data_IF_571158142485
#
_entry.id   IF_571158142485
#
_cell.length_a   1.000
_cell.length_b   1.000
_cell.length_c   1.000
_cell.angle_alpha   90.00
_cell.angle_beta   90.00
_cell.angle_gamma   90.00
#
_symmetry.space_group_name_H-M   'P 1'
#
loop_
_entity.id
_entity.type
_entity.pdbx_description
1 polymer ?
#
# COMPACT_ATOMS: atom_id res chain seq x y z
N UNK A 1 -34.49 21.61 -5.81
CA UNK A 1 -32.88 21.61 -6.46
C UNK A 1 -31.93 22.76 -5.76
N UNK A 2 -30.83 22.25 -6.14
CA UNK A 2 -30.40 23.28 -5.41
C UNK A 2 -30.59 24.89 -6.28
N UNK A 3 -30.59 25.78 -5.15
CA UNK A 3 -30.71 27.25 -5.73
C UNK A 3 -29.85 28.25 -5.57
N UNK A 4 -28.61 27.39 -5.36
CA UNK A 4 -27.59 28.43 -4.70
C UNK A 4 -26.81 29.06 -5.85
N UNK A 5 -26.08 30.27 -6.02
CA UNK A 5 -25.30 30.71 -7.04
C UNK A 5 -24.14 30.11 -7.13
N UNK A 6 -23.87 29.65 -8.37
CA UNK A 6 -22.16 29.11 -8.35
C UNK A 6 -21.41 30.07 -9.43
N UNK A 7 -20.79 30.81 -8.92
CA UNK A 7 -19.40 31.90 -9.34
C UNK A 7 -18.21 30.83 -10.46
N UNK A 8 -17.95 31.57 -11.51
CA UNK A 8 -16.83 30.62 -12.29
C UNK A 8 -16.25 31.54 -12.85
N UNK A 9 -14.68 31.13 -12.63
CA UNK A 9 -13.94 31.93 -13.75
C UNK A 9 -12.84 31.41 -14.70
N UNK A 10 -12.57 31.62 -15.89
CA UNK A 10 -12.16 30.95 -16.79
C UNK A 10 -11.19 32.24 -17.72
N UNK A 11 -9.75 31.55 -18.24
CA UNK A 11 -9.22 32.81 -19.19
C UNK A 11 -9.03 32.35 -20.38
N UNK A 12 -9.47 31.42 -20.84
CA UNK A 12 -9.83 30.84 -21.97
C UNK A 12 -11.16 30.51 -23.09
N UNK A 13 -12.27 30.93 -21.93
CA UNK A 13 -13.37 30.34 -22.98
C UNK A 13 -14.33 32.16 -22.80
N UNK A 14 -14.95 32.09 -24.20
CA UNK A 14 -15.68 33.55 -24.01
C UNK A 14 -17.34 32.70 -23.00
N UNK A 15 -17.88 33.64 -22.61
CA UNK A 15 -18.88 33.61 -21.65
C UNK A 15 -19.80 32.26 -22.29
N UNK A 16 -20.34 32.85 -23.71
CA UNK A 16 -21.24 31.99 -24.22
C UNK A 16 -20.48 31.51 -25.79
N UNK A 17 -20.47 30.24 -26.11
CA UNK A 17 -20.27 29.68 -27.47
C UNK A 17 -21.66 29.50 -28.26
N UNK A 18 -22.92 29.07 -27.11
CA UNK A 18 -23.79 28.81 -28.35
C UNK A 18 -24.46 27.61 -27.26
N UNK A 19 -23.75 27.16 -26.60
CA UNK A 19 -24.22 26.47 -25.49
C UNK A 19 -25.74 26.65 -24.87
N UNK A 20 -26.33 25.37 -25.29
CA UNK A 20 -28.17 25.42 -24.29
C UNK A 20 -27.86 24.30 -23.35
N UNK A 21 -28.96 24.31 -22.33
CA UNK A 21 -29.46 23.54 -21.27
C UNK A 21 -30.72 23.56 -21.53
N UNK A 22 -31.76 22.12 -21.32
CA UNK A 22 -33.10 22.19 -21.00
C UNK A 22 -33.14 22.37 -19.56
N UNK A 23 -34.42 23.38 -19.49
CA UNK A 23 -34.89 23.71 -17.96
C UNK A 23 -36.20 23.59 -17.67
N UNK A 24 -37.24 22.98 -16.46
CA UNK A 24 -38.21 23.22 -16.46
C UNK A 24 -38.44 24.62 -15.81
N UNK A 25 -39.26 25.36 -16.36
CA UNK A 25 -39.25 26.34 -15.89
C UNK A 25 -41.19 26.61 -15.80
N UNK A 26 -42.05 26.60 -14.57
CA UNK A 26 -42.97 27.28 -14.43
C UNK A 26 -43.88 29.07 -14.84
N UNK A 27 -44.45 28.70 -15.66
CA UNK A 27 -44.67 29.88 -15.87
C UNK A 27 -46.18 30.43 -16.31
N UNK A 28 -46.14 30.83 -14.41
CA UNK A 28 -47.51 31.47 -13.65
C UNK A 28 -47.61 29.99 -12.90
N UNK A 29 -49.54 29.87 -13.22
CA UNK A 29 -50.33 29.31 -12.84
C UNK A 29 -50.21 27.41 -13.96
N UNK A 30 -49.82 28.36 -14.80
CA UNK A 30 -49.97 27.37 -16.11
C UNK A 30 -48.95 26.05 -15.61
N UNK A 31 -48.95 24.90 -16.49
CA UNK A 31 -47.93 24.02 -16.02
C UNK A 31 -46.68 24.06 -16.44
N UNK A 32 -46.05 23.27 -16.04
CA UNK A 32 -44.09 23.34 -16.19
C UNK A 32 -44.00 22.92 -17.74
N UNK A 33 -43.13 23.76 -18.41
CA UNK A 33 -42.81 23.86 -19.89
C UNK A 33 -41.36 23.65 -19.63
N UNK A 34 -40.57 22.95 -21.06
CA UNK A 34 -39.37 22.74 -20.92
C UNK A 34 -39.02 23.78 -22.02
N UNK A 35 -37.44 24.51 -21.27
CA UNK A 35 -37.33 25.78 -21.80
C UNK A 35 -35.96 25.83 -22.27
N UNK A 36 -35.38 25.79 -23.36
CA UNK A 36 -33.76 26.02 -23.57
C UNK A 36 -33.10 27.40 -23.38
N UNK A 37 -32.44 27.30 -21.92
CA UNK A 37 -31.58 28.35 -21.39
C UNK A 37 -29.85 28.21 -21.87
N UNK A 38 -29.47 29.64 -22.32
CA UNK A 38 -28.10 29.60 -22.66
C UNK A 38 -27.29 28.92 -21.16
N UNK A 39 -26.36 28.62 -21.69
CA UNK A 39 -25.49 28.20 -20.31
C UNK A 39 -24.31 28.49 -20.81
N UNK A 40 -23.05 29.28 -19.73
CA UNK A 40 -21.85 29.57 -20.10
C UNK A 40 -21.21 28.28 -20.51
N UNK A 41 -20.14 28.72 -21.73
CA UNK A 41 -19.43 27.20 -21.84
C UNK A 41 -18.49 26.91 -20.98
N UNK A 42 -17.92 27.56 -20.09
CA UNK A 42 -17.12 27.28 -18.70
C UNK A 42 -17.82 25.96 -17.90
N UNK A 43 -19.33 26.27 -17.67
CA UNK A 43 -19.95 25.29 -17.08
C UNK A 43 -20.12 24.19 -17.71
N UNK A 44 -19.92 23.82 -18.90
CA UNK A 44 -19.80 22.22 -19.90
C UNK A 44 -18.43 22.09 -19.68
N UNK A 45 -17.56 22.80 -19.53
CA UNK A 45 -16.37 22.03 -19.73
C UNK A 45 -15.94 21.67 -18.49
N UNK A 46 -16.43 22.91 -17.42
CA UNK A 46 -15.65 22.55 -16.14
C UNK A 46 -16.79 20.82 -15.49
N UNK A 47 -17.67 20.77 -15.49
CA UNK A 47 -18.25 19.62 -15.53
C UNK A 47 -17.83 18.35 -16.38
N UNK A 48 -17.08 18.35 -17.54
CA UNK A 48 -16.23 17.23 -18.12
C UNK A 48 -15.64 16.84 -17.47
N UNK A 49 -14.67 18.06 -16.55
CA UNK A 49 -13.16 17.53 -16.42
C UNK A 49 -13.04 17.96 -15.21
N UNK A 50 -14.08 18.10 -14.32
CA UNK A 50 -14.44 18.49 -12.47
C UNK A 50 -13.76 16.96 -11.61
N UNK A 51 -14.24 15.80 -12.80
CA UNK A 51 -14.23 14.56 -11.79
C UNK A 51 -12.96 13.66 -11.52
N UNK A 52 -11.83 14.23 -12.39
CA UNK A 52 -10.73 14.01 -12.35
C UNK A 52 -10.00 13.03 -11.67
N UNK A 53 -9.80 14.12 -10.37
CA UNK A 53 -9.42 13.75 -8.97
C UNK A 53 -10.14 12.76 -8.29
N UNK A 54 -11.60 12.93 -8.14
CA UNK A 54 -12.81 12.10 -7.52
C UNK A 54 -12.66 10.82 -7.95
N UNK A 55 -12.54 10.39 -9.27
CA UNK A 55 -12.32 9.06 -10.39
C UNK A 55 -11.34 8.60 -10.01
N UNK A 56 -9.86 9.48 -9.89
CA UNK A 56 -8.51 8.69 -9.33
C UNK A 56 -8.45 8.16 -7.73
N UNK A 57 -9.06 8.85 -6.95
CA UNK A 57 -9.88 8.36 -5.64
C UNK A 57 -10.18 7.36 -5.10
N UNK A 58 -11.23 7.18 -5.93
CA UNK A 58 -12.04 6.14 -6.61
C UNK A 58 -11.60 5.23 -6.40
N UNK A 59 -10.72 5.31 -7.32
CA UNK A 59 -9.93 4.15 -7.88
C UNK A 59 -8.80 3.33 -7.01
N UNK A 60 -8.13 4.35 -6.01
CA UNK A 60 -7.07 3.73 -4.94
C UNK A 60 -8.00 3.52 -4.21
N UNK A 61 -9.03 3.97 -3.47
CA UNK A 61 -9.77 3.66 -2.32
C UNK A 61 -10.54 2.57 -2.87
N UNK A 62 -11.25 2.23 -3.22
CA UNK A 62 -11.59 1.06 -3.89
C UNK A 62 -11.04 -0.50 -4.20
N UNK A 63 -9.46 0.10 -4.20
CA UNK A 63 -8.53 -1.52 -4.44
C UNK A 63 -7.76 -1.12 -3.81
N UNK A 64 -7.79 -0.29 -2.03
CA UNK A 64 -6.44 -0.07 -1.60
C UNK A 64 -6.40 -1.23 -0.20
N UNK A 65 -5.30 -1.45 -0.69
CA UNK A 65 -4.89 -2.74 1.12
C UNK A 65 -4.46 -2.32 1.75
N UNK A 66 -4.66 -0.72 2.34
CA UNK A 66 -4.38 -0.23 3.90
C UNK A 66 -4.30 -1.09 4.75
N UNK A 67 -3.32 -1.16 5.45
CA UNK A 67 -3.30 -1.92 7.27
C UNK A 67 -3.24 -1.07 7.53
N UNK A 68 -3.77 -0.79 8.77
CA UNK A 68 -4.04 0.68 9.99
C UNK A 68 -2.90 0.23 10.99
N UNK A 69 -2.13 1.65 10.06
CA UNK A 69 -0.69 2.24 11.04
C UNK A 69 -0.60 3.46 11.72
N UNK A 70 -0.32 3.16 12.68
CA UNK A 70 -0.21 4.20 13.58
C UNK A 70 1.07 5.72 13.08
N UNK A 71 1.63 4.87 12.28
CA UNK A 71 3.02 5.68 11.70
C UNK A 71 2.65 6.76 10.62
N UNK A 72 2.44 8.04 10.30
CA UNK A 72 2.04 8.74 9.47
C UNK A 72 2.51 8.47 8.01
N UNK A 73 4.91 8.49 8.44
CA UNK A 73 5.25 8.20 7.11
C UNK A 73 4.79 6.71 6.43
N UNK A 74 5.19 6.03 6.90
CA UNK A 74 4.22 4.52 6.81
C UNK A 74 3.08 4.51 5.92
N UNK A 75 1.95 5.66 5.75
CA UNK A 75 0.58 5.72 5.56
C UNK A 75 0.80 6.73 4.35
N UNK A 76 1.70 7.56 4.46
CA UNK A 76 2.14 8.33 3.19
C UNK A 76 2.67 7.03 1.63
N UNK A 77 3.68 6.55 2.50
CA UNK A 77 4.42 5.78 1.74
C UNK A 77 3.74 4.77 0.79
N UNK A 78 2.66 3.78 1.15
CA UNK A 78 1.37 2.93 1.38
C UNK A 78 0.90 3.76 0.04
N UNK A 79 0.15 5.16 0.40
CA UNK A 79 -0.81 5.96 -0.35
C UNK A 79 0.13 5.89 -1.60
N UNK A 80 1.25 6.41 -1.55
CA UNK A 80 2.12 6.80 -2.87
C UNK A 80 2.37 5.52 -3.67
N UNK A 81 2.28 4.08 -2.91
CA UNK A 81 2.82 2.77 -3.73
C UNK A 81 1.25 2.47 -4.74
N UNK A 82 -0.07 3.02 -3.76
CA UNK A 82 -1.36 2.82 -4.22
C UNK A 82 -1.56 3.69 -5.38
N UNK A 83 -0.93 5.06 -5.63
CA UNK A 83 -1.04 6.07 -6.83
C UNK A 83 -0.21 5.28 -7.75
N UNK A 84 1.00 4.84 -7.37
CA UNK A 84 2.20 4.56 -8.77
C UNK A 84 1.02 3.00 -9.42
N UNK A 85 0.93 2.32 -8.94
CA UNK A 85 0.22 1.04 -9.07
C UNK A 85 -1.16 1.19 -9.66
N UNK A 86 -1.96 2.54 -9.80
CA UNK A 86 -3.17 2.74 -10.37
C UNK A 86 -2.55 3.58 -11.50
N UNK A 87 -1.84 4.24 -12.17
CA UNK A 87 -1.08 4.93 -12.80
C UNK A 87 -0.87 4.30 -13.54
N UNK A 88 0.69 3.11 -13.40
CA UNK A 88 0.95 1.92 -14.02
C UNK A 88 -0.11 1.12 -14.84
N UNK A 89 -1.47 1.00 -14.28
CA UNK A 89 -2.62 0.24 -15.02
C UNK A 89 -3.27 1.07 -16.06
N UNK A 90 -3.21 2.46 -15.74
CA UNK A 90 -3.97 3.19 -16.49
C UNK A 90 -3.17 3.28 -17.96
N UNK A 91 -1.45 3.35 -17.70
CA UNK A 91 -1.02 3.33 -18.62
C UNK A 91 -0.40 2.17 -19.65
N UNK A 92 -1.17 1.08 -18.62
CA UNK A 92 -1.00 -0.77 -19.26
C UNK A 92 -2.52 -0.68 -20.38
N UNK A 93 -3.47 0.65 -19.70
CA UNK A 93 -5.10 0.25 -19.91
C UNK A 93 -5.02 0.87 -22.17
N UNK A 94 -4.39 2.43 -21.84
CA UNK A 94 -3.92 3.06 -22.86
C UNK A 94 -2.84 1.94 -24.08
N UNK A 95 -2.21 1.26 -23.58
CA UNK A 95 -0.97 0.49 -24.54
C UNK A 95 -1.87 -0.42 -25.10
N UNK A 96 -2.70 -1.14 -24.07
CA UNK A 96 -3.53 -2.45 -24.68
C UNK A 96 -4.54 -1.78 -25.54
N UNK A 97 -5.03 -0.86 -25.71
CA UNK A 97 -6.03 0.11 -26.39
C UNK A 97 -5.84 0.29 -28.03
N UNK A 98 -3.95 0.77 -27.73
CA UNK A 98 -3.15 1.25 -29.04
C UNK A 98 -2.72 -0.13 -29.85
N UNK A 99 -2.63 -0.83 -29.08
CA UNK A 99 -2.83 -2.22 -29.59
C UNK A 99 -3.82 -3.36 -30.02
N UNK A 100 -4.82 -2.48 -29.86
CA UNK A 100 -6.13 -3.22 -30.40
C UNK A 100 -6.21 -5.15 -29.05
N UNK A 101 -5.73 -4.82 -28.22
CA UNK A 101 -5.91 -6.00 -27.06
C UNK A 101 -6.73 -5.66 -26.10
N UNK A 102 -7.22 -6.59 -25.50
CA UNK A 102 -8.23 -6.20 -24.35
C UNK A 102 -7.46 -6.24 -23.14
N UNK A 103 -7.59 -4.84 -22.65
CA UNK A 103 -6.30 -4.63 -21.30
C UNK A 103 -7.37 -5.44 -20.09
N UNK A 104 -6.06 -5.60 -19.34
CA UNK A 104 -6.38 -6.94 -18.16
C UNK A 104 -7.19 -5.65 -17.32
N UNK A 105 -7.64 -6.72 -16.56
CA UNK A 105 -8.71 -6.15 -14.99
C UNK A 105 -7.39 -5.80 -14.47
N UNK A 106 -8.04 -4.64 -13.46
CA UNK A 106 -7.38 -3.67 -12.25
C UNK A 106 -6.69 -5.33 -11.50
N UNK A 107 -7.58 -6.21 -11.05
CA UNK A 107 -7.28 -7.22 -9.85
C UNK A 107 -5.90 -7.70 -10.75
N UNK A 108 -6.22 -8.39 -11.96
CA UNK A 108 -5.12 -9.25 -12.67
C UNK A 108 -3.91 -7.90 -12.86
N UNK A 109 -3.99 -7.22 -12.64
CA UNK A 109 -2.62 -5.85 -13.42
C UNK A 109 -2.02 -5.80 -11.78
N UNK A 110 -2.74 -5.88 -10.76
CA UNK A 110 -2.40 -5.53 -9.27
C UNK A 110 -1.75 -6.97 -9.30
N UNK A 111 -2.32 -8.56 -9.19
CA UNK A 111 -1.24 -9.38 -9.04
C UNK A 111 -0.35 -9.74 -9.81
N UNK A 112 -0.18 -9.51 -11.08
CA UNK A 112 1.17 -9.32 -12.11
C UNK A 112 2.08 -8.19 -11.01
N UNK A 113 1.77 -7.14 -10.37
CA UNK A 113 2.80 -6.06 -9.99
C UNK A 113 3.15 -7.15 -8.58
N UNK A 114 2.13 -7.56 -7.47
CA UNK A 114 2.66 -8.08 -6.60
C UNK A 114 3.72 -9.23 -6.98
N UNK A 115 3.45 -9.83 -8.09
CA UNK A 115 4.36 -11.06 -8.45
C UNK A 115 5.77 -10.93 -8.35
N UNK A 116 5.53 -9.70 -9.19
CA UNK A 116 6.98 -9.39 -9.86
C UNK A 116 7.58 -8.63 -8.49
N UNK A 117 7.12 -8.51 -8.01
CA UNK A 117 7.70 -6.95 -6.72
C UNK A 117 8.53 -8.78 -5.43
N UNK A 118 7.37 -9.65 -5.58
CA UNK A 118 7.97 -11.15 -4.60
C UNK A 118 9.38 -11.36 -5.26
N UNK A 119 9.05 -11.73 -6.40
CA UNK A 119 10.24 -12.14 -7.09
C UNK A 119 11.42 -10.98 -6.56
N UNK A 120 11.44 -9.64 -7.14
CA UNK A 120 12.76 -9.08 -6.87
C UNK A 120 13.20 -8.83 -5.59
N UNK A 121 11.90 -9.01 -4.74
CA UNK A 121 12.47 -9.25 -3.18
C UNK A 121 12.83 -10.81 -2.27
N UNK A 122 12.25 -11.81 -3.26
CA UNK A 122 12.97 -13.12 -2.79
C UNK A 122 14.41 -13.24 -3.38
N UNK A 123 14.90 -12.78 -4.56
CA UNK A 123 16.15 -12.44 -5.29
C UNK A 123 17.02 -11.86 -4.03
N UNK A 124 16.67 -10.60 -2.88
CA UNK A 124 17.20 -10.10 -2.26
C UNK A 124 17.32 -10.77 -1.31
N UNK A 125 16.26 -11.00 -0.47
CA UNK A 125 16.33 -12.01 0.59
C UNK A 125 16.84 -13.28 0.75
N UNK A 126 17.16 -14.07 -0.60
CA UNK A 126 17.78 -14.87 -0.49
C UNK A 126 19.28 -14.83 -0.44
N UNK A 127 20.20 -13.23 -0.97
CA UNK A 127 21.15 -13.22 -0.21
C UNK A 127 21.49 -12.22 1.13
N UNK A 128 20.21 -12.78 1.90
CA UNK A 128 20.35 -12.35 3.18
C UNK A 128 20.54 -13.56 4.40
N UNK A 129 20.03 -14.82 3.84
CA UNK A 129 19.55 -15.84 4.81
C UNK A 129 20.97 -16.76 3.94
N UNK A 130 22.03 -16.78 4.07
CA UNK A 130 23.57 -17.67 3.56
C UNK A 130 23.85 -17.36 5.54
N UNK A 131 23.31 -17.91 6.50
CA UNK A 131 23.91 -18.12 7.69
C UNK A 131 23.70 -20.09 7.88
N UNK A 132 24.84 -20.77 7.49
CA UNK A 132 24.81 -22.12 7.58
C UNK A 132 24.05 -22.20 9.08
N UNK A 133 23.04 -22.47 9.35
CA UNK A 133 23.02 -23.93 10.65
C UNK A 133 23.15 -24.91 10.28
N UNK A 134 24.37 -25.09 11.00
CA UNK A 134 25.08 -27.13 10.85
C UNK A 134 23.55 -27.62 11.81
N UNK A 135 23.02 -28.45 11.05
CA UNK A 135 22.30 -29.50 11.63
C UNK A 135 22.95 -30.53 12.49
N UNK A 136 22.60 -30.99 13.87
CA UNK A 136 22.71 -32.31 14.37
C UNK A 136 21.87 -32.44 15.51
N UNK A 137 21.78 -34.09 15.60
CA UNK A 137 20.58 -35.44 15.72
C UNK A 137 20.25 -35.00 17.14
N UNK A 138 19.16 -34.88 17.62
CA UNK A 138 18.63 -35.86 18.47
C UNK A 138 19.29 -36.55 20.08
N UNK A 139 19.29 -36.08 21.13
CA UNK A 139 18.56 -37.32 22.34
C UNK A 139 18.03 -36.10 23.50
N UNK A 140 17.36 -36.98 24.43
CA UNK A 140 16.52 -37.17 25.21
C UNK A 140 16.26 -35.66 26.39
N UNK A 141 15.04 -35.48 26.70
CA UNK A 141 14.64 -35.14 27.75
C UNK A 141 15.00 -35.58 29.46
N UNK A 142 16.26 -34.75 29.71
CA UNK A 142 16.01 -34.99 31.60
C UNK A 142 16.25 -33.86 32.43
N UNK A 143 15.83 -33.58 33.00
CA UNK A 143 15.80 -32.92 34.71
C UNK A 143 16.10 -31.46 34.13
N UNK A 144 14.84 -30.71 34.66
CA UNK A 144 14.57 -29.79 35.53
C UNK A 144 16.15 -29.64 36.72
N UNK A 145 16.76 -28.54 36.56
CA UNK A 145 16.88 -27.56 38.10
C UNK A 145 17.45 -26.41 37.76
N UNK A 146 16.39 -25.58 38.29
CA UNK A 146 16.74 -24.56 38.83
C UNK A 146 17.67 -23.95 39.72
N UNK A 147 19.08 -23.36 39.56
CA UNK A 147 18.87 -22.40 40.36
C UNK A 147 20.62 -21.58 39.68
N UNK A 148 20.36 -20.13 39.98
CA UNK A 148 21.46 -19.40 39.65
C UNK A 148 21.47 -18.38 39.05
N UNK A 149 19.95 -17.38 38.49
CA UNK A 149 19.68 -16.23 38.17
C UNK A 149 20.22 -15.18 38.99
N UNK A 150 21.06 -13.79 38.07
CA UNK A 150 21.54 -12.86 38.16
C UNK A 150 22.45 -12.67 37.26
N UNK A 151 22.13 -11.76 35.94
CA UNK A 151 21.06 -11.00 35.82
C UNK A 151 21.46 -10.70 34.18
N UNK A 152 20.30 -11.17 33.27
CA UNK A 152 19.73 -10.23 31.79
C UNK A 152 18.98 -11.35 31.80
N UNK A 153 17.32 -10.81 31.69
CA UNK A 153 16.60 -11.73 31.86
C UNK A 153 16.45 -11.77 30.55
N UNK A 154 16.92 -13.20 29.74
CA UNK A 154 16.23 -13.95 29.14
C UNK A 154 15.43 -15.28 29.57
N UNK A 155 14.47 -15.27 30.00
CA UNK A 155 13.77 -17.29 30.19
C UNK A 155 14.07 -17.54 28.56
N UNK A 156 15.21 -17.96 28.51
CA UNK A 156 15.45 -18.77 27.32
C UNK A 156 15.67 -19.84 27.52
N UNK A 157 15.45 -21.16 27.31
CA UNK A 157 15.95 -22.06 27.13
C UNK A 157 16.46 -22.56 26.10
N UNK A 158 18.34 -22.56 25.86
CA UNK A 158 18.96 -22.73 25.04
C UNK A 158 18.98 -23.96 24.98
N UNK A 159 19.31 -24.42 23.64
CA UNK A 159 19.57 -25.97 23.17
C UNK A 159 21.46 -26.24 23.26
N UNK A 160 22.09 -25.52 23.45
CA UNK A 160 23.49 -25.73 23.75
C UNK A 160 24.15 -25.50 25.10
N UNK A 161 24.82 -26.31 25.82
CA UNK A 161 25.21 -26.25 27.36
C UNK A 161 26.97 -26.75 27.21
N UNK A 162 27.82 -26.37 28.02
CA UNK A 162 29.22 -26.50 28.17
C UNK A 162 29.27 -28.36 28.30
N UNK A 163 30.13 -29.07 27.71
CA UNK A 163 30.48 -30.39 28.24
C UNK A 163 31.04 -30.23 29.42
N UNK A 164 32.44 -29.77 30.18
CA UNK A 164 32.76 -29.56 30.86
C UNK A 164 31.82 -29.07 32.33
N UNK A 165 31.45 -28.06 32.22
CA UNK A 165 30.55 -27.62 33.04
C UNK A 165 28.77 -27.88 33.75
N UNK A 166 28.40 -27.99 32.23
CA UNK A 166 27.08 -28.58 32.34
C UNK A 166 25.92 -26.90 32.57
N UNK A 167 26.85 -25.98 32.40
CA UNK A 167 25.99 -24.61 32.00
C UNK A 167 25.47 -24.31 30.75
N UNK A 168 24.24 -23.76 30.80
CA UNK A 168 23.45 -22.88 29.38
C UNK A 168 23.70 -22.22 28.55
N UNK A 169 24.62 -22.17 27.43
CA UNK A 169 25.18 -21.41 26.53
C UNK A 169 23.89 -20.57 25.54
N UNK A 170 24.12 -19.30 25.71
CA UNK A 170 23.76 -18.04 24.89
C UNK A 170 24.46 -17.78 23.57
N UNK A 171 24.80 -18.29 23.22
CA UNK A 171 25.00 -17.82 21.29
C UNK A 171 24.70 -16.45 20.95
N UNK A 172 24.86 -15.25 21.71
CA UNK A 172 25.47 -14.51 20.92
C UNK A 172 26.76 -13.93 20.60
N UNK A 173 26.81 -13.85 19.11
CA UNK A 173 28.25 -13.91 18.51
C UNK A 173 29.24 -12.81 18.88
N UNK A 174 28.31 -11.48 19.43
CA UNK A 174 29.62 -10.72 20.65
C UNK A 174 29.95 -10.84 21.95
N UNK A 175 29.54 -12.23 22.08
CA UNK A 175 29.68 -12.27 23.78
C UNK A 175 30.16 -13.60 24.22
N UNK A 176 31.60 -13.95 23.80
CA UNK A 176 32.45 -15.07 23.97
C UNK A 176 33.27 -15.73 25.35
N UNK A 177 32.62 -14.74 26.03
CA UNK A 177 32.75 -15.22 27.61
C UNK A 177 32.86 -16.28 28.43
N UNK A 178 31.87 -17.52 28.11
CA UNK A 178 32.48 -18.09 28.76
C UNK A 178 33.41 -19.65 28.20
N UNK A 179 33.60 -19.46 26.77
CA UNK A 179 34.75 -20.16 26.24
C UNK A 179 36.34 -19.77 26.47
N UNK A 180 36.13 -18.33 26.90
CA UNK A 180 37.38 -17.75 27.69
C UNK A 180 37.88 -17.94 28.85
N UNK A 181 36.70 -18.11 29.93
CA UNK A 181 36.93 -18.66 31.20
C UNK A 181 37.57 -20.66 31.18
N UNK A 182 36.71 -21.00 30.10
CA UNK A 182 37.93 -22.39 30.25
C UNK A 182 39.17 -22.27 29.44
N UNK A 183 39.75 -21.56 29.00
CA UNK A 183 41.12 -21.23 28.24
C UNK A 183 42.24 -20.31 29.74
N UNK A 184 41.35 -20.33 30.86
CA UNK A 184 42.11 -19.71 31.55
C UNK A 184 42.70 -18.20 31.74
N UNK A 185 42.40 -17.40 30.60
CA UNK A 185 42.75 -16.29 30.35
C UNK A 185 41.77 -15.15 30.95
#
# INVERSE_FOLDING_TARGET
MDTREVSLCSTIHPVYSGDTVQRWKKTGDGPHQLISIPRPTTVTEYNRYMGGVDTSDQMIGTNSVHRKIRRWPTTVFQHLVDIAVTNSFIIHKECASLQQERPMTVNSSRRSFLQTSLELTGEMALRRRVINICNNQRTDKSSESQLGATALQTQRSTAWQCEDCNVGLCLQPDRYYHWLYHQGL
#
